data_IF_109421642703
#
_entry.id   IF_109421642703
#
_cell.length_a   1.000
_cell.length_b   1.000
_cell.length_c   1.000
_cell.angle_alpha   90.00
_cell.angle_beta   90.00
_cell.angle_gamma   90.00
#
_symmetry.space_group_name_H-M   'P 1'
#
loop_
_entity.id
_entity.type
_entity.pdbx_description
1 polymer ?
#
# COMPACT_ATOMS: atom_id res chain seq x y z
N UNK A 1 -17.75 -4.45 -18.36
CA UNK A 1 -16.76 -5.67 -18.91
C UNK A 1 -15.76 -5.40 -18.34
N UNK A 2 -15.36 -4.24 -18.00
CA UNK A 2 -14.03 -4.38 -16.69
C UNK A 2 -14.09 -5.49 -15.48
N UNK A 3 -15.12 -5.58 -14.77
CA UNK A 3 -14.82 -6.83 -13.92
C UNK A 3 -14.58 -8.25 -14.27
N UNK A 4 -14.88 -8.66 -15.73
CA UNK A 4 -14.95 -9.77 -16.26
C UNK A 4 -12.85 -9.79 -16.93
N UNK A 5 -12.65 -8.75 -16.87
CA UNK A 5 -11.52 -8.84 -17.49
C UNK A 5 -10.41 -8.82 -16.32
N UNK A 6 -11.13 -8.29 -15.01
CA UNK A 6 -10.47 -8.50 -13.21
C UNK A 6 -10.70 -9.96 -12.53
N UNK A 7 -11.83 -10.46 -13.51
CA UNK A 7 -12.26 -12.09 -12.97
C UNK A 7 -10.97 -12.79 -13.91
N UNK A 8 -10.61 -12.37 -14.83
CA UNK A 8 -9.99 -12.92 -15.74
C UNK A 8 -8.34 -13.07 -15.54
N UNK A 9 -7.78 -11.53 -15.01
CA UNK A 9 -6.23 -11.53 -14.62
C UNK A 9 -6.27 -11.85 -13.41
N UNK A 10 -7.35 -12.50 -12.47
CA UNK A 10 -7.20 -12.88 -11.05
C UNK A 10 -7.02 -14.29 -10.99
N UNK A 11 -7.26 -14.72 -12.12
CA UNK A 11 -6.82 -16.16 -12.28
C UNK A 11 -4.92 -16.40 -12.48
N UNK A 12 -4.04 -15.57 -12.85
CA UNK A 12 -3.14 -15.26 -13.08
C UNK A 12 -2.18 -14.86 -11.65
N UNK A 13 -0.86 -15.44 -11.42
CA UNK A 13 -0.48 -14.88 -9.72
C UNK A 13 0.17 -13.45 -10.21
N UNK A 14 0.63 -13.45 -11.11
CA UNK A 14 1.72 -11.81 -11.41
C UNK A 14 1.00 -10.51 -11.94
N UNK A 15 -0.51 -10.81 -11.84
CA UNK A 15 -1.39 -10.14 -12.25
C UNK A 15 -2.23 -9.44 -11.81
N UNK A 16 -2.37 -9.70 -10.36
CA UNK A 16 -3.18 -9.56 -9.28
C UNK A 16 -3.13 -7.78 -9.16
N UNK A 17 -2.12 -7.37 -9.05
CA UNK A 17 -2.57 -5.90 -8.63
C UNK A 17 -2.74 -5.06 -9.78
N UNK A 18 -2.37 -5.65 -10.90
CA UNK A 18 -3.00 -4.54 -12.00
C UNK A 18 -4.20 -4.93 -12.48
N UNK A 19 -5.03 -6.04 -12.05
CA UNK A 19 -6.27 -6.40 -12.11
C UNK A 19 -7.31 -5.24 -11.33
N UNK A 20 -7.09 -4.93 -10.92
CA UNK A 20 -8.16 -3.76 -10.29
C UNK A 20 -7.31 -1.97 -10.27
N UNK A 21 -6.76 -2.19 -11.38
CA UNK A 21 -5.91 -0.72 -11.80
C UNK A 21 -7.28 0.30 -12.50
N UNK A 22 -8.50 -0.06 -13.37
CA UNK A 22 -9.23 0.14 -13.76
C UNK A 22 -10.24 1.14 -12.60
N UNK A 23 -9.88 0.02 -11.03
CA UNK A 23 -10.97 1.16 -9.95
C UNK A 23 -10.10 1.87 -9.46
N UNK A 24 -8.85 2.06 -9.36
CA UNK A 24 -8.19 2.95 -8.75
C UNK A 24 -8.56 4.44 -9.89
N UNK A 25 -8.18 3.73 -11.42
CA UNK A 25 -8.30 5.11 -12.21
C UNK A 25 -10.11 5.51 -12.36
N UNK A 26 -11.24 4.94 -11.85
CA UNK A 26 -12.38 5.06 -11.51
C UNK A 26 -12.47 6.08 -10.34
N UNK A 27 -12.01 5.47 -9.06
CA UNK A 27 -11.96 6.30 -7.97
C UNK A 27 -11.36 7.34 -8.36
N UNK A 28 -10.65 7.85 -9.09
CA UNK A 28 -9.78 9.15 -9.53
C UNK A 28 -10.80 10.09 -9.70
N UNK A 29 -12.22 9.48 -10.87
CA UNK A 29 -12.98 10.40 -11.26
C UNK A 29 -13.92 11.18 -10.66
N UNK A 30 -13.80 10.43 -8.64
CA UNK A 30 -14.66 11.04 -7.86
C UNK A 30 -13.47 11.43 -6.67
N UNK A 31 -12.57 12.13 -6.81
CA UNK A 31 -11.43 12.51 -5.95
C UNK A 31 -11.32 11.03 -4.84
N UNK A 32 -11.08 9.90 -4.84
CA UNK A 32 -11.05 9.14 -4.08
C UNK A 32 -9.82 8.37 -4.26
N UNK A 33 -8.79 8.07 -3.41
CA UNK A 33 -7.80 7.52 -3.57
C UNK A 33 -7.45 5.87 -3.41
N UNK A 34 -7.57 5.09 -3.70
CA UNK A 34 -7.87 3.34 -3.88
C UNK A 34 -6.57 2.94 -4.05
N UNK A 35 -6.35 2.21 -3.10
CA UNK A 35 -4.76 1.69 -3.83
C UNK A 35 -5.25 -0.27 -3.64
N UNK A 36 -4.40 -1.21 -4.62
CA UNK A 36 -4.46 -2.91 -4.37
C UNK A 36 -3.96 -2.44 -3.15
N UNK A 37 -4.31 -3.52 -2.14
CA UNK A 37 -3.61 -3.98 -1.24
C UNK A 37 -3.29 -5.44 -0.95
N UNK A 38 -2.51 -6.37 -1.28
CA UNK A 38 -2.43 -7.80 -0.65
C UNK A 38 -3.04 -8.07 0.50
N UNK A 39 -3.50 -9.67 0.10
CA UNK A 39 -4.42 -9.78 1.38
C UNK A 39 -3.49 -10.53 2.00
N UNK A 40 -3.59 -10.18 3.61
CA UNK A 40 -2.65 -10.61 4.76
C UNK A 40 -2.60 -12.44 4.66
N UNK A 41 -1.46 -12.89 5.71
CA UNK A 41 -1.73 -14.19 4.97
C UNK A 41 -2.96 -14.74 6.00
N UNK A 42 -3.26 -16.14 5.43
CA UNK A 42 -4.23 -17.08 6.21
C UNK A 42 -4.12 -17.16 7.27
N UNK A 43 -5.14 -16.90 8.42
CA UNK A 43 -4.90 -16.52 9.45
C UNK A 43 -4.77 -15.95 10.21
N UNK A 44 -3.75 -14.63 9.53
CA UNK A 44 -3.18 -13.41 9.99
C UNK A 44 -1.51 -13.69 10.35
N UNK A 45 -0.56 -12.83 11.21
CA UNK A 45 0.53 -13.49 11.16
C UNK A 45 0.83 -14.02 12.71
N UNK A 46 1.58 -14.95 12.88
CA UNK A 46 1.87 -15.77 14.25
C UNK A 46 1.91 -14.83 15.50
N UNK A 47 2.85 -13.95 15.20
CA UNK A 47 3.09 -13.00 16.15
C UNK A 47 2.68 -11.35 15.15
N UNK A 48 1.42 -10.80 15.72
CA UNK A 48 1.35 -9.87 15.48
C UNK A 48 1.84 -8.33 15.53
N UNK A 49 2.30 -8.58 17.16
CA UNK A 49 3.03 -7.33 17.47
C UNK A 49 4.50 -7.45 17.22
N UNK A 50 5.17 -8.32 16.84
CA UNK A 50 6.46 -8.63 15.96
C UNK A 50 6.14 -8.04 14.70
N UNK A 51 4.90 -8.40 13.71
CA UNK A 51 4.54 -7.79 12.41
C UNK A 51 4.32 -6.12 12.97
N UNK A 52 4.00 -5.78 13.44
CA UNK A 52 3.74 -3.96 13.82
C UNK A 52 5.07 -3.88 13.99
N UNK A 53 6.11 -4.26 14.67
CA UNK A 53 7.27 -3.48 14.51
C UNK A 53 7.67 -3.50 13.37
N UNK A 54 8.07 -4.51 12.73
CA UNK A 54 9.01 -4.73 11.30
C UNK A 54 8.00 -3.72 10.19
N UNK A 55 6.60 -3.78 10.29
CA UNK A 55 6.42 -2.52 9.23
C UNK A 55 6.40 -1.29 9.75
N UNK A 56 6.64 -0.68 11.19
CA UNK A 56 7.19 0.67 11.14
C UNK A 56 8.49 0.36 11.19
N UNK A 57 9.55 0.19 11.36
CA UNK A 57 10.76 -0.28 10.54
C UNK A 57 10.97 0.37 9.20
N UNK A 58 10.06 -0.45 7.98
CA UNK A 58 9.90 -0.52 7.08
C UNK A 58 8.95 0.91 6.29
N UNK A 59 8.06 1.27 7.44
CA UNK A 59 7.62 2.85 7.12
C UNK A 59 8.73 3.49 7.43
N UNK A 60 9.68 3.60 8.21
CA UNK A 60 10.92 4.86 8.63
C UNK A 60 11.39 4.69 7.13
N UNK A 61 12.02 3.47 6.54
CA UNK A 61 12.75 3.17 5.43
C UNK A 61 11.73 4.50 4.37
N UNK A 62 10.73 3.60 4.62
CA UNK A 62 10.18 4.38 3.08
C UNK A 62 10.06 5.45 3.11
N UNK A 63 9.82 6.55 4.26
CA UNK A 63 9.38 7.75 4.32
C UNK A 63 10.83 8.74 4.03
N UNK A 64 11.77 7.75 4.84
CA UNK A 64 12.94 8.35 4.16
C UNK A 64 13.30 8.71 2.95
N UNK A 65 13.38 7.27 2.26
CA UNK A 65 13.36 7.71 0.55
C UNK A 65 12.38 8.74 -0.03
N UNK A 66 11.27 8.82 0.40
CA UNK A 66 10.68 9.82 0.19
C UNK A 66 10.65 11.07 0.16
N UNK A 67 11.52 11.44 1.62
CA UNK A 67 11.79 12.75 2.13
C UNK A 67 13.10 12.92 1.37
N UNK A 68 14.13 12.03 1.06
CA UNK A 68 15.13 12.32 0.16
C UNK A 68 14.63 12.57 -1.49
N UNK A 69 13.99 11.68 -2.04
CA UNK A 69 13.27 11.99 -3.38
C UNK A 69 12.88 13.09 -3.48
N UNK A 70 12.27 14.06 -2.49
CA UNK A 70 11.81 15.01 -2.45
C UNK A 70 12.70 16.03 -2.63
N UNK A 71 13.81 16.35 -1.45
CA UNK A 71 14.77 16.98 -1.87
C UNK A 71 15.42 17.00 -2.90
N UNK A 72 15.46 16.23 -3.68
CA UNK A 72 16.21 15.73 -4.95
C UNK A 72 16.04 16.38 -5.94
N UNK A 73 14.57 15.80 -6.10
CA UNK A 73 13.45 16.50 -7.07
C UNK A 73 13.65 18.00 -7.01
N UNK A 74 13.34 18.26 -5.73
CA UNK A 74 12.80 19.85 -5.80
C UNK A 74 14.18 20.86 -5.80
N UNK A 75 15.66 20.60 -5.97
CA UNK A 75 16.85 21.31 -5.76
C UNK A 75 16.95 22.02 -7.06
N UNK A 76 16.88 22.04 -8.19
CA UNK A 76 16.43 22.85 -9.38
C UNK A 76 15.03 23.40 -9.17
N UNK A 77 14.04 23.68 -8.56
CA UNK A 77 12.86 24.29 -8.48
C UNK A 77 12.23 23.65 -9.85
N UNK A 78 12.15 22.37 -10.48
CA UNK A 78 11.27 22.13 -11.13
C UNK A 78 10.98 20.44 -11.11
N UNK A 79 9.91 20.24 -11.24
CA UNK A 79 9.71 18.98 -10.99
C UNK A 79 9.42 18.02 -12.24
N UNK A 80 10.05 16.73 -12.70
CA UNK A 80 9.53 16.67 -13.81
C UNK A 80 8.74 15.75 -13.71
N UNK A 81 8.59 14.79 -15.28
CA UNK A 81 7.04 13.50 -14.80
C UNK A 81 7.61 12.45 -14.20
N UNK A 82 9.17 12.18 -14.40
CA UNK A 82 9.58 11.19 -13.67
C UNK A 82 10.12 11.21 -12.32
N UNK A 83 10.21 12.34 -11.80
CA UNK A 83 10.34 12.63 -10.66
C UNK A 83 8.71 12.49 -9.51
N UNK A 84 7.77 12.98 -10.42
CA UNK A 84 6.18 13.21 -9.93
C UNK A 84 5.67 12.05 -9.80
N UNK A 85 6.09 10.71 -10.80
CA UNK A 85 6.00 9.03 -10.93
C UNK A 85 6.71 8.88 -9.90
N UNK A 86 7.62 8.91 -9.45
CA UNK A 86 8.78 8.14 -8.40
C UNK A 86 7.98 9.15 -6.60
N UNK A 87 7.18 10.11 -6.53
CA UNK A 87 6.47 10.76 -5.74
C UNK A 87 5.20 10.11 -5.24
N UNK A 88 4.46 9.56 -6.30
CA UNK A 88 3.44 8.86 -6.18
C UNK A 88 3.85 7.42 -6.02
N UNK A 89 4.66 6.79 -6.41
CA UNK A 89 4.85 5.03 -6.54
C UNK A 89 5.36 4.62 -5.04
N UNK A 90 6.35 6.16 -4.04
CA UNK A 90 6.67 6.20 -2.55
C UNK A 90 5.46 6.39 -1.82
N UNK A 91 4.73 7.46 -2.14
CA UNK A 91 3.53 7.38 -1.14
C UNK A 91 2.56 6.47 -1.22
N UNK A 92 2.13 5.84 -2.68
CA UNK A 92 1.26 4.71 -2.47
C UNK A 92 1.84 3.19 -2.05
N UNK A 93 3.32 3.26 -1.73
CA UNK A 93 3.93 2.29 -1.20
C UNK A 93 3.94 2.62 0.47
N UNK A 94 3.64 4.11 1.16
CA UNK A 94 3.74 4.13 2.56
C UNK A 94 2.07 3.98 2.75
N UNK A 95 1.17 4.35 1.80
CA UNK A 95 -0.64 3.53 1.98
C UNK A 95 -0.65 2.48 2.34
N UNK A 96 -0.42 2.07 1.49
CA UNK A 96 -0.50 0.39 1.44
C UNK A 96 0.05 -0.16 2.40
N UNK A 97 1.38 0.09 3.15
CA UNK A 97 1.80 -0.11 4.34
C UNK A 97 1.28 0.27 5.73
N UNK A 98 0.85 0.97 5.42
CA UNK A 98 -0.17 1.49 6.53
C UNK A 98 -1.62 1.20 7.28
N UNK A 99 -1.95 0.87 5.71
CA UNK A 99 -3.01 -0.09 6.00
C UNK A 99 -3.05 -1.54 6.61
N UNK A 100 -1.67 -2.17 5.90
CA UNK A 100 -1.46 -3.23 6.15
C UNK A 100 -1.53 -3.05 7.68
N UNK A 101 -0.35 -2.25 8.37
CA UNK A 101 -0.20 -1.74 10.01
C UNK A 101 -1.42 -1.97 10.78
N UNK A 102 -2.52 -1.26 9.84
CA UNK A 102 -3.93 -0.98 10.83
C UNK A 102 -4.39 -2.28 10.81
N UNK A 103 -4.81 -3.36 9.43
CA UNK A 103 -4.78 -4.61 10.20
C UNK A 103 -4.38 -5.37 10.84
N UNK A 104 -3.44 -5.43 11.21
CA UNK A 104 -2.24 -5.86 12.23
C UNK A 104 -2.57 -5.33 13.88
N UNK A 105 -2.81 -4.33 13.76
CA UNK A 105 -3.33 -3.14 15.26
C UNK A 105 -4.31 -4.02 15.52
N UNK A 106 -5.42 -4.02 14.76
CA UNK A 106 -7.22 -4.68 14.58
C UNK A 106 -6.71 -5.91 15.12
N UNK A 107 -5.83 -6.91 14.79
CA UNK A 107 -6.35 -8.13 14.75
C UNK A 107 -5.42 -8.48 16.19
N UNK A 108 -3.87 -7.75 16.54
CA UNK A 108 -3.43 -7.70 17.85
C UNK A 108 -4.65 -7.63 19.04
N UNK A 109 -5.61 -6.42 18.56
CA UNK A 109 -6.20 -6.41 19.53
C UNK A 109 -7.54 -7.42 19.82
N UNK A 110 -7.95 -7.46 18.86
CA UNK A 110 -8.61 -8.89 19.29
C UNK A 110 -7.98 -10.06 19.55
N UNK A 111 -6.93 -10.41 19.55
CA UNK A 111 -6.32 -11.52 19.99
C UNK A 111 -6.30 -11.29 21.61
N UNK A 112 -6.19 -10.28 21.79
CA UNK A 112 -6.46 -9.94 23.36
C UNK A 112 -7.26 -9.77 23.95
N UNK A 113 -8.46 -9.72 23.74
CA UNK A 113 -9.78 -9.40 23.87
C UNK A 113 -10.65 -10.49 23.85
N UNK A 114 -9.79 -11.66 23.44
CA UNK A 114 -10.35 -13.08 23.35
C UNK A 114 -9.79 -14.31 24.81
N UNK A 115 -8.95 -13.37 25.28
CA UNK A 115 -8.16 -14.54 26.51
C UNK A 115 -8.68 -13.61 27.89
N UNK A 116 -9.64 -12.63 27.95
CA UNK A 116 -10.24 -12.15 28.78
C UNK A 116 -11.38 -12.75 29.25
#
# INVERSE_FOLDING_TARGET
MAEILTDYLQLFVGTQEIATDWVCSLAGQYDLMVDYVPPPPEGGWPDELAAIRAKLLELHKLTGALAGAGIDALADHRLTVPEADRFQDLSREVRRLCYRLERNACRAAAQQGSED
#
